data_IF_283207479523
#
_entry.id   IF_283207479523
#
_cell.length_a   1.000
_cell.length_b   1.000
_cell.length_c   1.000
_cell.angle_alpha   90.00
_cell.angle_beta   90.00
_cell.angle_gamma   90.00
#
_symmetry.space_group_name_H-M   'P 1'
#
loop_
_entity.id
_entity.type
_entity.pdbx_description
1 polymer ?
#
# COMPACT_ATOMS: atom_id res chain seq x y z
N UNK A 1 10.27 -20.10 26.33
CA UNK A 1 10.62 -19.60 24.89
C UNK A 1 9.21 -19.73 24.03
N UNK A 2 8.54 -19.11 23.82
CA UNK A 2 7.37 -19.54 22.74
C UNK A 2 7.80 -18.25 21.50
N UNK A 3 8.01 -19.51 20.49
CA UNK A 3 8.29 -18.94 19.06
C UNK A 3 6.98 -18.03 19.10
N UNK A 4 6.74 -16.91 18.40
CA UNK A 4 5.66 -16.60 17.53
C UNK A 4 5.90 -15.94 16.53
N UNK A 5 5.66 -17.02 15.43
CA UNK A 5 5.10 -16.59 14.36
C UNK A 5 4.11 -16.33 14.25
N UNK A 6 4.09 -14.69 13.98
CA UNK A 6 2.69 -14.15 13.74
C UNK A 6 2.74 -14.24 12.25
N UNK A 7 2.19 -15.59 12.02
CA UNK A 7 1.32 -16.00 10.70
C UNK A 7 -0.61 -14.93 10.25
N UNK A 8 -0.36 -13.98 11.19
CA UNK A 8 -1.63 -13.14 10.74
C UNK A 8 -1.12 -11.82 9.54
N UNK A 9 -1.94 -11.61 9.15
CA UNK A 9 -1.61 -10.62 7.96
C UNK A 9 -0.97 -9.53 8.92
N UNK A 10 0.22 -8.80 7.90
CA UNK A 10 0.82 -7.80 8.79
C UNK A 10 -0.64 -6.86 8.68
N UNK A 11 -0.46 -6.21 9.93
CA UNK A 11 -1.56 -4.80 10.06
C UNK A 11 -1.30 -4.26 8.50
N UNK A 12 -2.54 -4.00 7.48
CA UNK A 12 -3.04 -3.30 6.47
C UNK A 12 -3.26 -1.99 7.16
N UNK A 13 -3.13 -0.64 6.46
CA UNK A 13 -3.25 0.25 7.33
C UNK A 13 -4.00 0.73 5.93
N UNK A 14 -5.20 1.45 5.89
CA UNK A 14 -5.99 2.20 4.39
C UNK A 14 -4.77 3.38 4.43
N UNK A 15 -3.84 3.53 3.61
CA UNK A 15 -3.57 4.94 3.33
C UNK A 15 -4.19 5.93 2.79
N UNK A 16 -3.59 7.00 3.61
CA UNK A 16 -4.48 7.84 3.31
C UNK A 16 -3.73 9.23 3.40
N UNK A 17 -3.77 10.17 2.69
CA UNK A 17 -2.72 11.28 2.24
C UNK A 17 -2.91 11.99 3.62
N UNK A 18 -1.83 12.62 4.45
CA UNK A 18 -1.26 13.65 5.87
C UNK A 18 -2.51 14.49 6.13
N UNK A 19 -2.63 15.30 4.65
CA UNK A 19 -3.23 16.54 4.38
C UNK A 19 -4.30 16.06 4.54
N UNK A 20 -5.08 15.18 3.76
CA UNK A 20 -6.61 14.75 4.01
C UNK A 20 -6.66 14.14 5.35
N UNK A 21 -5.90 13.08 6.51
CA UNK A 21 -5.97 13.01 7.80
C UNK A 21 -6.26 14.22 8.49
N UNK A 22 -5.55 15.31 7.94
CA UNK A 22 -5.22 16.68 8.54
C UNK A 22 -7.13 17.42 8.65
N UNK A 23 -7.35 17.78 7.44
CA UNK A 23 -8.23 18.09 6.90
C UNK A 23 -9.54 17.53 7.56
N UNK A 24 -9.90 16.49 7.40
CA UNK A 24 -11.24 15.43 8.09
C UNK A 24 -11.22 15.30 8.98
N UNK A 25 -9.81 15.46 9.60
CA UNK A 25 -9.73 15.08 11.67
C UNK A 25 -10.41 13.61 11.44
N UNK A 26 -9.99 12.81 10.49
CA UNK A 26 -10.20 10.90 10.74
C UNK A 26 -9.19 10.89 11.95
N UNK A 27 -10.11 10.58 13.15
CA UNK A 27 -9.73 10.05 14.67
C UNK A 27 -8.46 8.82 14.44
N UNK A 28 -7.91 8.15 15.16
CA UNK A 28 -7.41 7.15 15.51
C UNK A 28 -7.59 5.94 15.32
N UNK A 29 -8.34 5.70 15.58
CA UNK A 29 -9.61 4.02 15.32
C UNK A 29 -10.09 3.99 14.07
N UNK A 30 -10.62 4.90 13.07
CA UNK A 30 -10.72 4.46 12.19
C UNK A 30 -9.83 3.70 10.66
N UNK A 31 -8.66 3.34 11.53
CA UNK A 31 -7.21 3.11 10.18
C UNK A 31 -7.01 1.39 11.20
N UNK A 32 -7.28 0.94 12.41
CA UNK A 32 -7.15 -0.07 12.15
C UNK A 32 -7.73 -1.21 11.61
N UNK A 33 -7.13 -1.20 10.28
CA UNK A 33 -7.33 -2.35 8.90
C UNK A 33 -6.38 -3.67 9.46
N UNK A 34 -5.61 -3.40 10.55
CA UNK A 34 -4.67 -4.07 10.69
C UNK A 34 -5.80 -5.41 11.65
N UNK A 35 -6.07 -7.14 10.71
CA UNK A 35 -5.81 -8.47 10.91
C UNK A 35 -6.68 -8.94 11.59
N UNK A 36 -8.43 -8.30 11.41
CA UNK A 36 -9.33 -9.53 11.63
C UNK A 36 -10.47 -8.71 10.95
N UNK A 37 -10.38 -8.54 9.47
CA UNK A 37 -10.47 -7.84 8.12
C UNK A 37 -11.34 -9.30 7.82
N UNK A 38 -13.11 -9.32 8.18
CA UNK A 38 -14.34 -10.13 7.56
C UNK A 38 -15.15 -9.13 8.01
N UNK A 39 -15.06 -8.15 8.81
CA UNK A 39 -16.02 -7.01 9.08
C UNK A 39 -15.48 -5.82 8.90
N UNK A 40 -15.52 -5.22 7.67
CA UNK A 40 -15.59 -3.76 7.88
C UNK A 40 -16.31 -3.28 8.58
N UNK A 41 -15.59 -2.52 9.78
CA UNK A 41 -15.92 -1.67 10.68
C UNK A 41 -17.09 -0.61 10.19
N UNK A 42 -18.28 -0.73 10.13
CA UNK A 42 -19.59 0.03 9.77
C UNK A 42 -18.98 0.71 10.16
N UNK A 43 -18.71 0.88 11.29
CA UNK A 43 -19.38 2.57 12.32
C UNK A 43 -18.21 3.38 11.69
N UNK A 44 -16.88 2.64 11.83
CA UNK A 44 -15.65 3.47 11.15
C UNK A 44 -16.02 4.22 9.73
N UNK A 45 -16.64 3.56 8.74
CA UNK A 45 -16.85 4.00 7.30
C UNK A 45 -17.75 4.78 7.65
N UNK A 46 -18.88 4.48 8.52
CA UNK A 46 -20.01 5.77 8.90
C UNK A 46 -19.30 7.27 9.21
N UNK A 47 -18.23 7.23 9.92
CA UNK A 47 -17.93 8.17 10.87
C UNK A 47 -16.75 8.86 9.43
N UNK A 48 -16.09 8.15 8.72
CA UNK A 48 -15.43 8.51 7.79
C UNK A 48 -16.02 9.54 6.93
N UNK A 49 -16.95 8.56 6.33
CA UNK A 49 -17.82 9.56 4.98
C UNK A 49 -18.33 10.58 6.08
N UNK A 50 -18.67 10.65 7.18
CA UNK A 50 -19.51 11.84 8.10
C UNK A 50 -18.97 13.09 7.94
N UNK A 51 -17.54 12.80 8.27
CA UNK A 51 -15.93 13.22 8.89
C UNK A 51 -16.13 14.40 7.38
N UNK A 52 -15.86 13.18 5.99
CA UNK A 52 -16.09 14.06 4.37
C UNK A 52 -16.97 14.97 4.18
N UNK A 53 -18.36 14.31 4.34
CA UNK A 53 -19.78 15.42 4.44
C UNK A 53 -19.76 16.84 4.93
N UNK A 54 -19.04 16.41 6.30
CA UNK A 54 -19.14 18.02 7.25
C UNK A 54 -17.90 18.58 6.89
N UNK A 55 -17.29 18.29 5.97
CA UNK A 55 -16.49 19.46 5.56
C UNK A 55 -16.72 19.75 3.67
N UNK A 56 -17.54 18.74 3.02
CA UNK A 56 -17.43 19.21 1.69
C UNK A 56 -18.98 20.43 1.43
N UNK A 57 -18.85 20.95 0.50
CA UNK A 57 -20.51 21.57 -0.03
C UNK A 57 -21.26 21.08 -0.45
N UNK A 58 -22.11 20.36 0.14
CA UNK A 58 -23.32 19.40 -0.01
C UNK A 58 -24.36 20.08 -0.40
N UNK A 59 -24.55 21.55 0.22
CA UNK A 59 -25.63 22.37 -0.22
C UNK A 59 -25.44 22.65 -1.77
N UNK A 60 -24.15 23.24 -2.06
CA UNK A 60 -23.78 23.28 -3.69
C UNK A 60 -23.71 22.13 -4.66
N UNK A 61 -22.81 21.48 -3.94
CA UNK A 61 -22.82 19.92 -4.97
C UNK A 61 -23.22 18.57 -3.97
N UNK A 62 -24.75 18.56 -3.81
CA UNK A 62 -25.13 17.29 -3.16
C UNK A 62 -24.76 16.05 -3.98
N UNK A 63 -24.02 15.59 -5.53
CA UNK A 63 -24.07 15.10 -5.54
C UNK A 63 -21.87 14.23 -4.93
N UNK A 64 -21.33 15.14 -4.25
CA UNK A 64 -20.30 14.75 -3.82
C UNK A 64 -20.20 14.09 -2.73
N UNK A 65 -21.35 13.62 -2.14
CA UNK A 65 -22.05 13.58 -0.69
C UNK A 65 -21.41 11.73 -0.80
N UNK A 66 -20.51 11.42 0.13
CA UNK A 66 -19.81 10.01 1.01
C UNK A 66 -21.07 9.21 1.37
N UNK A 67 -20.86 8.20 1.05
CA UNK A 67 -21.34 7.12 1.32
C UNK A 67 -20.73 6.32 2.14
N UNK A 68 -21.03 5.77 3.49
CA UNK A 68 -19.80 4.43 4.00
C UNK A 68 -20.53 3.61 3.44
N UNK A 69 -21.05 2.97 2.68
CA UNK A 69 -20.96 2.03 1.65
C UNK A 69 -19.72 2.23 0.49
N UNK A 70 -19.41 3.39 -0.11
CA UNK A 70 -18.75 3.84 -0.72
C UNK A 70 -17.02 3.91 -0.35
N UNK A 71 -16.77 4.04 1.06
CA UNK A 71 -15.81 4.00 1.85
C UNK A 71 -15.32 2.33 2.35
N UNK A 72 -16.22 1.71 2.75
CA UNK A 72 -16.31 0.41 2.96
C UNK A 72 -15.50 -0.33 1.72
N UNK A 73 -16.18 -0.44 0.52
CA UNK A 73 -16.00 -0.74 -1.00
C UNK A 73 -14.18 -0.51 -1.23
N UNK A 74 -14.44 0.80 -0.83
CA UNK A 74 -12.29 1.09 -1.44
C UNK A 74 -11.60 0.59 -0.47
N UNK A 75 -11.71 0.54 1.26
CA UNK A 75 -10.88 -0.48 1.67
C UNK A 75 -11.06 -2.14 1.14
N UNK A 76 -12.09 -2.69 1.13
CA UNK A 76 -12.00 -3.78 0.35
C UNK A 76 -11.25 -4.51 -0.68
N UNK A 77 -11.22 -2.99 -1.72
CA UNK A 77 -10.04 -2.96 -2.75
C UNK A 77 -9.03 -3.22 -2.45
N UNK A 78 -8.50 -2.47 -1.80
CA UNK A 78 -7.20 -1.99 -1.23
C UNK A 78 -6.84 -3.19 -0.43
N UNK A 79 -7.48 -3.97 0.54
CA UNK A 79 -7.22 -4.93 1.45
C UNK A 79 -7.09 -6.46 0.39
N UNK A 80 -8.03 -6.38 -0.74
CA UNK A 80 -7.70 -7.52 -1.60
C UNK A 80 -6.70 -7.41 -2.38
N UNK A 81 -6.46 -6.09 -2.85
CA UNK A 81 -5.07 -6.19 -3.36
C UNK A 81 -3.89 -6.18 -2.91
N UNK A 82 -3.52 -5.88 -1.29
CA UNK A 82 -2.86 -6.32 -0.66
C UNK A 82 -2.46 -7.72 -0.89
N UNK A 83 -3.70 -8.34 -0.33
CA UNK A 83 -3.76 -10.16 -0.29
C UNK A 83 -3.57 -10.72 -1.63
N UNK A 84 -3.76 -9.91 -2.75
CA UNK A 84 -3.51 -10.73 -3.82
C UNK A 84 -2.00 -10.79 -4.29
N UNK A 85 -1.46 -9.33 -4.00
CA UNK A 85 0.28 -9.43 -3.80
C UNK A 85 0.89 -9.97 -3.16
N UNK A 86 0.06 -10.36 -1.57
CA UNK A 86 1.04 -11.23 -1.04
C UNK A 86 1.33 -12.72 -1.59
N UNK A 87 -0.08 -12.73 -1.97
CA UNK A 87 -0.17 -14.41 -2.66
C UNK A 87 0.30 -14.43 -3.74
N UNK A 88 0.93 -13.49 -4.27
CA UNK A 88 1.93 -13.47 -5.52
C UNK A 88 2.83 -13.59 -5.20
N UNK A 89 3.78 -12.90 -4.26
CA UNK A 89 4.97 -12.59 -3.34
C UNK A 89 4.89 -14.71 -3.06
N UNK A 90 4.26 -15.12 -2.22
CA UNK A 90 4.46 -16.29 -1.64
C UNK A 90 4.51 -17.09 -2.47
N UNK A 91 3.45 -17.19 -3.54
CA UNK A 91 3.25 -18.35 -5.38
C UNK A 91 4.79 -18.32 -5.93
N UNK A 92 5.74 -17.21 -5.91
CA UNK A 92 6.55 -16.66 -7.19
C UNK A 92 7.83 -16.91 -5.70
N UNK A 93 8.56 -15.98 -5.27
CA UNK A 93 9.64 -15.92 -4.26
C UNK A 93 9.41 -15.42 -3.22
N UNK A 94 9.35 -16.03 -1.75
CA UNK A 94 9.51 -14.95 -0.64
C UNK A 94 10.26 -13.72 -0.19
N UNK A 95 11.11 -13.36 -1.36
CA UNK A 95 12.14 -12.56 -1.15
C UNK A 95 11.71 -11.66 -2.40
N UNK A 96 10.91 -11.77 -2.89
CA UNK A 96 10.37 -10.71 -4.22
C UNK A 96 10.40 -9.14 -4.23
N UNK A 97 9.99 -8.44 -2.73
CA UNK A 97 9.93 -7.17 -2.94
C UNK A 97 11.43 -6.82 -2.28
N UNK A 98 12.21 -7.55 -1.65
CA UNK A 98 13.62 -7.28 -1.42
C UNK A 98 14.27 -7.01 -2.32
N UNK A 99 14.08 -8.53 -3.91
CA UNK A 99 14.90 -8.30 -4.90
C UNK A 99 14.03 -7.09 -5.99
N UNK A 100 13.07 -6.82 -5.56
CA UNK A 100 12.95 -5.68 -6.55
C UNK A 100 12.95 -4.35 -6.24
N UNK A 101 13.79 -4.34 -4.56
CA UNK A 101 14.55 -2.70 -4.31
C UNK A 101 15.77 -2.64 -4.98
N UNK A 102 16.62 -4.44 -4.61
CA UNK A 102 17.53 -4.07 -5.08
C UNK A 102 18.30 -3.79 -6.82
N UNK A 103 16.78 -4.80 -7.49
CA UNK A 103 16.61 -3.80 -8.68
C UNK A 103 16.14 -2.90 -9.03
N UNK A 104 15.54 -2.18 -8.50
CA UNK A 104 15.35 -0.24 -8.48
C UNK A 104 16.51 0.18 -8.33
N UNK A 105 17.23 -0.42 -7.11
CA UNK A 105 18.33 0.51 -6.57
C UNK A 105 19.54 0.78 -8.04
N UNK A 106 19.31 -0.58 -8.81
CA UNK A 106 20.40 -0.60 -9.97
C UNK A 106 19.80 0.33 -10.89
N UNK A 107 18.79 0.23 -11.09
CA UNK A 107 17.83 1.35 -12.14
C UNK A 107 17.89 2.55 -12.56
N UNK A 108 17.69 2.79 -11.06
CA UNK A 108 17.03 4.40 -10.83
C UNK A 108 18.50 4.85 -9.65
N UNK A 109 18.91 4.49 -9.24
CA UNK A 109 19.87 4.86 -8.39
C UNK A 109 19.69 4.53 -7.11
N UNK A 110 20.23 4.39 -5.87
CA UNK A 110 19.75 4.13 -4.32
C UNK A 110 19.19 5.17 -3.60
N UNK A 111 19.83 6.38 -4.29
CA UNK A 111 19.33 7.86 -3.85
C UNK A 111 18.04 8.44 -4.36
N UNK A 112 17.75 7.98 -5.28
CA UNK A 112 16.54 8.33 -6.16
C UNK A 112 15.34 7.56 -5.67
N UNK A 113 15.69 6.33 -5.10
CA UNK A 113 14.92 5.10 -4.69
C UNK A 113 14.83 5.17 -3.17
N UNK A 114 15.36 6.04 -2.51
CA UNK A 114 15.30 6.61 -1.32
C UNK A 114 14.38 7.46 -1.22
N UNK A 115 15.00 8.74 -1.66
CA UNK A 115 14.04 9.65 -1.82
C UNK A 115 12.68 10.24 -2.21
N UNK A 116 12.22 8.39 -2.74
CA UNK A 116 10.87 8.11 -3.53
C UNK A 116 10.43 7.59 -2.06
N UNK A 117 10.87 6.81 -1.83
CA UNK A 117 10.35 6.27 -0.74
C UNK A 117 10.05 7.07 0.87
N UNK A 118 11.06 8.03 0.94
CA UNK A 118 11.19 8.90 2.11
C UNK A 118 9.78 9.45 2.06
N UNK A 119 9.79 10.11 0.84
CA UNK A 119 8.42 11.42 0.19
C UNK A 119 7.11 10.80 0.74
N UNK A 120 7.15 9.46 -0.21
CA UNK A 120 5.88 8.73 0.33
C UNK A 120 5.66 8.37 1.54
N UNK A 121 6.57 8.01 2.39
CA UNK A 121 6.42 7.56 4.09
C UNK A 121 6.03 8.94 4.57
N UNK A 122 6.72 10.72 4.15
CA UNK A 122 5.74 11.30 4.74
C UNK A 122 4.44 11.87 4.44
N UNK A 123 4.04 11.65 3.08
CA UNK A 123 3.18 12.11 2.41
C UNK A 123 1.69 10.96 3.10
N UNK A 124 2.24 9.61 2.83
CA UNK A 124 1.20 8.73 3.46
C UNK A 124 2.10 7.96 4.52
N UNK A 125 2.12 8.83 5.90
CA UNK A 125 2.98 8.31 7.07
C UNK A 125 1.78 7.15 7.83
N UNK A 126 2.55 6.13 7.99
CA UNK A 126 2.13 4.83 9.19
C UNK A 126 1.52 5.60 9.98
N UNK A 127 0.82 4.79 11.03
CA UNK A 127 0.19 5.47 11.78
C UNK A 127 1.14 5.89 13.27
N UNK A 128 2.06 5.28 13.65
CA UNK A 128 3.58 5.30 14.16
C UNK A 128 4.14 6.71 13.94
N UNK A 129 4.63 7.00 12.21
CA UNK A 129 5.01 8.10 12.02
C UNK A 129 4.16 9.42 12.49
N UNK A 130 2.91 9.33 12.28
CA UNK A 130 1.62 9.84 11.43
C UNK A 130 1.55 10.55 13.44
N UNK A 131 1.12 9.71 14.66
CA UNK A 131 1.10 9.86 15.67
C UNK A 131 2.21 10.48 16.59
N UNK A 132 3.62 10.44 15.81
CA UNK A 132 4.96 11.20 16.49
C UNK A 132 5.31 9.34 17.39
N UNK A 133 4.76 8.87 17.38
CA UNK A 133 5.03 7.78 18.38
C UNK A 133 6.33 6.87 17.96
N UNK A 134 7.16 7.27 16.32
CA UNK A 134 8.08 7.45 16.50
C UNK A 134 8.50 8.58 15.24
N UNK A 135 9.61 9.19 14.86
CA UNK A 135 10.18 9.64 13.64
C UNK A 135 10.57 8.75 12.41
N UNK A 136 10.13 9.03 11.35
CA UNK A 136 10.45 9.02 9.91
C UNK A 136 12.07 8.13 9.95
N UNK A 137 13.03 8.56 9.99
CA UNK A 137 14.05 7.94 10.32
C UNK A 137 14.40 6.66 11.06
N UNK A 138 14.21 6.63 12.38
CA UNK A 138 13.87 5.44 12.82
C UNK A 138 12.60 4.97 12.16
N UNK A 139 11.66 4.84 11.77
CA UNK A 139 10.55 4.01 11.46
C UNK A 139 11.55 3.80 9.98
N UNK A 140 12.50 4.32 9.12
CA UNK A 140 12.41 4.03 7.76
C UNK A 140 13.84 2.80 7.90
N UNK A 141 14.35 2.61 8.87
CA UNK A 141 15.51 2.11 9.75
C UNK A 141 14.84 0.49 10.27
N UNK A 142 13.52 0.68 10.74
CA UNK A 142 13.17 -0.07 11.53
C UNK A 142 12.42 -1.44 10.61
N UNK A 143 11.80 -1.99 11.30
CA UNK A 143 11.10 -3.32 10.81
C UNK A 143 9.84 -3.56 11.33
N UNK A 144 8.71 -3.90 10.54
CA UNK A 144 7.69 -4.04 10.70
C UNK A 144 6.93 -5.83 10.61
N UNK A 145 6.34 -6.37 11.73
CA UNK A 145 6.57 -7.83 11.57
C UNK A 145 7.44 -8.78 11.18
N UNK A 146 8.66 -8.45 11.43
CA UNK A 146 9.96 -9.09 11.34
C UNK A 146 10.65 -8.37 9.51
N UNK A 147 9.69 -7.61 9.31
CA UNK A 147 10.11 -7.49 7.50
C UNK A 147 10.60 -5.88 7.91
N UNK A 148 11.41 -5.58 6.71
CA UNK A 148 11.97 -4.26 6.82
C UNK A 148 11.43 -2.65 6.50
N UNK A 149 11.15 -2.32 7.12
CA UNK A 149 9.73 -1.18 7.06
C UNK A 149 10.22 -0.22 5.36
N UNK A 150 11.63 -0.40 4.75
CA UNK A 150 11.52 -0.21 2.98
C UNK A 150 10.67 -0.99 2.17
N UNK A 151 10.64 -2.54 2.72
CA UNK A 151 9.74 -3.12 1.70
C UNK A 151 8.63 -2.80 2.28
N UNK A 152 8.21 -2.50 3.27
CA UNK A 152 6.67 -2.28 3.70
C UNK A 152 6.44 -0.98 2.72
N UNK A 153 7.21 -0.05 3.01
CA UNK A 153 6.71 1.41 2.09
C UNK A 153 7.12 0.96 1.02
N UNK A 154 7.78 0.16 0.25
CA UNK A 154 7.64 0.08 -1.62
C UNK A 154 6.33 -0.92 -1.51
N UNK A 155 5.38 -1.80 -0.80
CA UNK A 155 5.04 -2.31 -0.84
C UNK A 155 3.68 -1.14 -0.98
N UNK A 156 3.61 -0.60 -0.08
CA UNK A 156 2.19 0.64 0.20
C UNK A 156 2.50 1.54 -0.83
N UNK A 157 3.51 1.50 -1.71
CA UNK A 157 3.73 2.74 -2.52
C UNK A 157 3.40 2.39 -4.28
N UNK A 158 3.52 1.22 -3.98
CA UNK A 158 2.70 0.44 -4.82
C UNK A 158 1.20 0.29 -5.08
N UNK A 159 0.78 -0.31 -3.94
CA UNK A 159 -0.83 0.04 -3.74
C UNK A 159 -1.14 1.51 -4.27
N UNK A 160 -0.81 2.60 -3.60
CA UNK A 160 -1.16 3.60 -4.17
C UNK A 160 -0.96 3.76 -5.40
N UNK A 161 -0.30 3.43 -6.18
CA UNK A 161 0.00 3.28 -8.19
C UNK A 161 -1.46 2.70 -8.48
N UNK A 162 -1.42 1.52 -7.66
CA UNK A 162 -2.47 0.72 -8.18
C UNK A 162 -4.28 1.47 -7.85
N UNK A 163 -4.41 1.89 -6.94
CA UNK A 163 -5.34 2.64 -6.24
C UNK A 163 -5.70 3.92 -7.15
N UNK A 164 -4.93 4.36 -7.40
CA UNK A 164 -5.25 5.93 -8.56
C UNK A 164 -5.08 5.33 -10.12
N UNK A 165 -4.56 4.21 -10.61
CA UNK A 165 -4.81 3.70 -11.83
C UNK A 165 -6.35 3.31 -11.73
N UNK A 166 -6.95 2.90 -10.67
CA UNK A 166 -8.41 2.21 -10.04
C UNK A 166 -9.40 3.44 -10.55
N UNK A 167 -10.27 3.51 -11.25
CA UNK A 167 -11.60 4.56 -11.58
C UNK A 167 -12.25 4.55 -10.43
N UNK A 168 -12.13 3.78 -9.39
CA UNK A 168 -12.90 3.53 -8.38
C UNK A 168 -12.93 4.29 -7.39
N UNK A 169 -11.93 4.69 -7.22
CA UNK A 169 -10.79 5.87 -6.30
C UNK A 169 -11.19 7.29 -6.69
N UNK A 170 -11.16 7.83 -7.74
CA UNK A 170 -11.14 8.86 -8.64
C UNK A 170 -11.96 9.91 -7.91
N UNK A 171 -13.66 9.48 -7.40
CA UNK A 171 -13.51 10.43 -6.55
C UNK A 171 -13.95 10.76 -5.33
N UNK A 172 -12.26 9.96 -5.08
CA UNK A 172 -11.41 10.31 -3.65
C UNK A 172 -10.46 10.71 -3.37
N UNK A 173 -9.80 10.92 -4.84
CA UNK A 173 -8.36 11.54 -5.15
C UNK A 173 -7.85 12.08 -4.33
N UNK A 174 -8.70 12.73 -3.23
CA UNK A 174 -8.05 13.76 -2.26
C UNK A 174 -7.03 12.90 -1.64
N UNK A 175 -7.67 11.76 -1.13
CA UNK A 175 -7.41 10.94 0.06
C UNK A 175 -5.74 9.90 -0.57
N UNK A 176 -5.53 10.38 -2.10
CA UNK A 176 -4.75 9.36 -2.58
C UNK A 176 -3.79 9.82 -3.93
N UNK A 177 -3.88 11.19 -3.47
CA UNK A 177 -3.18 12.08 -4.78
C UNK A 177 -1.50 11.64 -4.40
N UNK A 178 -1.03 11.49 -5.50
CA UNK A 178 0.15 11.20 -5.65
C UNK A 178 0.78 12.30 -6.84
N UNK A 179 0.64 12.94 -6.48
CA UNK A 179 0.96 14.43 -7.63
C UNK A 179 2.57 15.05 -7.08
N UNK A 180 2.47 14.86 -5.62
CA UNK A 180 3.56 15.50 -5.18
C UNK A 180 4.61 14.59 -5.16
N UNK A 181 4.46 13.43 -5.50
CA UNK A 181 5.51 12.35 -5.38
C UNK A 181 6.09 12.22 -6.95
N UNK A 182 5.14 12.29 -7.38
CA UNK A 182 5.60 12.53 -8.88
C UNK A 182 6.29 13.90 -9.50
N UNK A 183 5.60 14.71 -8.88
CA UNK A 183 6.59 16.13 -9.08
C UNK A 183 8.43 16.11 -8.47
N UNK A 184 8.45 15.70 -7.45
CA UNK A 184 9.50 16.02 -6.64
C UNK A 184 10.32 14.78 -6.53
N UNK A 185 10.44 13.43 -7.26
CA UNK A 185 10.98 12.30 -6.97
C UNK A 185 10.44 11.52 -8.09
N UNK A 186 11.82 10.33 -8.27
CA UNK A 186 11.83 9.66 -9.62
C UNK A 186 10.47 8.23 -9.46
N UNK A 187 9.62 8.88 -8.55
CA UNK A 187 8.23 7.78 -8.70
C UNK A 187 7.84 7.66 -10.08
N UNK A 188 7.95 8.01 -10.91
CA UNK A 188 7.11 7.21 -12.11
C UNK A 188 7.91 6.51 -12.75
N UNK A 189 9.44 6.56 -12.86
CA UNK A 189 10.55 5.84 -12.85
C UNK A 189 10.36 4.70 -12.39
N UNK A 190 10.22 4.76 -10.66
CA UNK A 190 10.04 3.62 -10.27
C UNK A 190 9.24 2.57 -10.33
N UNK A 191 8.23 2.82 -10.53
CA UNK A 191 7.26 2.47 -10.95
C UNK A 191 6.79 1.90 -12.09
N UNK A 192 7.75 2.36 -13.71
CA UNK A 192 7.75 1.53 -14.91
C UNK A 192 8.66 0.42 -14.87
N UNK A 193 10.21 0.86 -13.62
CA UNK A 193 10.91 -0.25 -13.67
C UNK A 193 10.42 -1.44 -12.72
N UNK A 194 9.64 -0.98 -11.69
CA UNK A 194 8.71 -2.22 -11.02
C UNK A 194 8.06 -3.09 -12.22
N UNK A 195 7.30 -1.99 -12.84
CA UNK A 195 6.55 -3.37 -14.07
C UNK A 195 7.32 -4.24 -14.90
N UNK A 196 8.54 -3.49 -15.00
CA UNK A 196 9.31 -4.47 -15.85
C UNK A 196 9.97 -5.41 -15.21
N UNK A 197 10.64 -5.09 -14.38
CA UNK A 197 10.79 -6.11 -12.96
C UNK A 197 9.82 -7.39 -13.02
N UNK A 198 8.99 -7.08 -12.45
CA UNK A 198 7.47 -8.07 -12.20
C UNK A 198 7.33 -8.89 -13.13
N UNK A 199 6.84 -8.29 -14.60
CA UNK A 199 7.10 -9.15 -16.05
C UNK A 199 8.05 -10.10 -16.28
N UNK A 200 9.23 -9.23 -15.99
CA UNK A 200 10.25 -9.92 -16.41
C UNK A 200 10.63 -11.55 -14.75
N UNK A 201 10.29 -11.36 -14.19
CA UNK A 201 9.80 -12.28 -13.05
C UNK A 201 8.72 -13.35 -13.11
N UNK A 202 7.92 -12.89 -13.64
CA UNK A 202 6.76 -13.51 -14.54
C UNK A 202 7.16 -15.22 -15.67
N UNK A 203 7.76 -14.08 -16.74
CA UNK A 203 8.16 -14.44 -17.76
C UNK A 203 9.60 -15.86 -17.04
N UNK A 204 10.34 -15.62 -16.05
CA UNK A 204 11.31 -16.15 -15.54
C UNK A 204 10.71 -17.77 -14.54
N UNK A 205 9.29 -17.23 -13.89
CA UNK A 205 8.59 -17.93 -13.04
C UNK A 205 7.54 -19.61 -13.56
N UNK A 206 7.39 -18.88 -15.17
CA UNK A 206 6.65 -19.82 -16.21
C UNK A 206 7.50 -20.61 -16.86
N UNK A 207 9.14 -20.73 -16.66
CA UNK A 207 10.18 -21.32 -17.19
C UNK A 207 10.21 -22.67 -16.75
N UNK A 208 10.40 -22.30 -14.96
CA UNK A 208 9.86 -23.71 -14.04
C UNK A 208 9.02 -24.69 -13.82
N UNK A 209 8.08 -24.45 -14.29
CA UNK A 209 7.14 -25.58 -14.43
C UNK A 209 6.10 -26.41 -15.84
N UNK A 210 7.53 -26.15 -16.55
CA UNK A 210 7.46 -27.18 -17.63
C UNK A 210 8.68 -28.07 -18.00
N UNK A 211 9.68 -28.32 -17.24
CA UNK A 211 10.35 -29.05 -16.97
C UNK A 211 10.34 -30.27 -15.89
N UNK A 212 9.04 -31.28 -15.63
CA UNK A 212 9.44 -32.48 -14.58
C UNK A 212 8.30 -32.97 -14.78
N UNK A 213 8.18 -34.13 -16.70
CA UNK A 213 7.73 -35.57 -16.66
C UNK A 213 8.32 -35.95 -18.18
N UNK A 214 9.35 -36.51 -17.65
CA UNK A 214 10.50 -37.17 -18.66
C UNK A 214 11.15 -38.41 -18.01
N UNK A 215 10.76 -39.30 -17.20
CA UNK A 215 11.45 -40.57 -16.68
C UNK A 215 10.30 -41.61 -16.63
N UNK A 216 10.15 -42.36 -17.90
CA UNK A 216 10.59 -43.65 -17.84
C UNK A 216 10.26 -44.49 -17.47
N UNK A 217 9.45 -45.89 -17.73
CA UNK A 217 8.85 -46.89 -17.08
C UNK A 217 9.77 -47.54 -17.96
N UNK A 218 10.06 -48.80 -17.72
CA UNK A 218 10.73 -50.35 -18.64
C UNK A 218 9.05 -51.03 -18.91
#
# INVERSE_FOLDING_TARGET
MPNNRSTGPRGLEFHVARESRDYYRFDDWLYSISGNVVFANFRAARQFAQRMNEKRDLLSFPEQAVRASQINALALIHELTHFMFRAYVEQNNPDLVANSLEWLNQQVGAEGVDSALRKFADEFPAFSVYRRETDLDTYMAGSTDGVPNREVVLEEMLMLWLENANPAFTPFQELFDDHELERETPYPTVMSSLYTFFGSAAASGGASSSRSKASSWP
#
